data_IF_109863346461
#
_entry.id   IF_109863346461
#
_cell.length_a   1.000
_cell.length_b   1.000
_cell.length_c   1.000
_cell.angle_alpha   90.00
_cell.angle_beta   90.00
_cell.angle_gamma   90.00
#
_symmetry.space_group_name_H-M   'P 1'
#
loop_
_entity.id
_entity.type
_entity.pdbx_description
1 polymer ?
#
# COMPACT_ATOMS: atom_id res chain seq x y z
N UNK A 1 5.74 -13.80 -5.03
CA UNK A 1 5.03 -14.51 -5.47
C UNK A 1 5.10 -15.78 -4.87
N UNK A 2 6.59 -16.60 -4.57
CA UNK A 2 6.49 -17.55 -3.53
C UNK A 2 6.17 -17.28 -2.27
N UNK A 3 6.42 -16.41 -1.55
CA UNK A 3 6.00 -15.91 -0.26
C UNK A 3 4.44 -15.98 -0.52
N UNK A 4 4.02 -15.39 -1.13
CA UNK A 4 2.33 -15.44 -1.33
C UNK A 4 1.39 -16.76 -1.68
N UNK A 5 1.83 -17.68 -2.62
CA UNK A 5 1.69 -18.65 -2.90
C UNK A 5 1.72 -19.48 -1.39
N UNK A 6 3.17 -19.74 -0.86
CA UNK A 6 3.51 -20.48 0.81
C UNK A 6 2.36 -20.09 1.70
N UNK A 7 2.15 -18.86 2.15
CA UNK A 7 1.40 -18.11 3.08
C UNK A 7 0.33 -18.60 2.86
N UNK A 8 -0.21 -19.06 1.91
CA UNK A 8 -1.86 -19.20 1.52
C UNK A 8 -2.17 -20.95 2.23
N UNK A 9 -0.75 -21.83 2.36
CA UNK A 9 -1.00 -22.70 2.85
C UNK A 9 -0.61 -23.14 4.36
N UNK A 10 -0.79 -22.42 4.56
CA UNK A 10 0.11 -21.75 6.18
C UNK A 10 -1.97 -22.11 7.48
N UNK A 11 -1.53 -22.72 8.19
CA UNK A 11 -2.87 -23.44 8.99
C UNK A 11 -2.68 -22.22 10.22
N UNK A 12 -3.40 -21.94 10.48
CA UNK A 12 -3.83 -20.88 11.67
C UNK A 12 -4.07 -21.57 12.88
N UNK A 13 -4.05 -23.05 12.87
CA UNK A 13 -4.22 -24.02 14.04
C UNK A 13 -2.70 -24.33 14.34
N UNK A 14 -1.94 -24.37 13.39
CA UNK A 14 -0.79 -24.87 13.78
C UNK A 14 0.28 -24.16 14.53
N UNK A 15 1.00 -24.36 15.64
CA UNK A 15 1.96 -23.30 16.47
C UNK A 15 2.80 -23.30 15.23
N UNK A 16 3.66 -24.41 14.65
CA UNK A 16 4.44 -23.95 13.46
C UNK A 16 4.52 -22.94 12.57
N UNK A 17 3.31 -22.82 11.70
CA UNK A 17 2.83 -22.16 11.17
C UNK A 17 2.52 -20.90 11.48
N UNK A 18 2.18 -20.54 12.59
CA UNK A 18 2.34 -18.97 13.05
C UNK A 18 3.02 -18.59 13.16
N UNK A 19 3.94 -19.05 13.93
CA UNK A 19 5.33 -18.95 14.07
C UNK A 19 6.73 -18.80 12.83
N UNK A 20 6.44 -19.21 11.39
CA UNK A 20 6.44 -19.14 10.43
C UNK A 20 6.20 -17.55 9.88
N UNK A 21 4.91 -17.49 10.04
CA UNK A 21 4.23 -16.45 9.34
C UNK A 21 5.06 -14.83 10.02
N UNK A 22 4.77 -15.27 11.48
CA UNK A 22 5.47 -14.03 12.09
C UNK A 22 6.53 -13.82 12.00
N UNK A 23 7.91 -14.85 11.82
CA UNK A 23 8.86 -14.45 11.59
C UNK A 23 9.10 -14.06 9.99
N UNK A 24 8.18 -14.18 9.31
CA UNK A 24 8.15 -14.24 7.86
C UNK A 24 7.77 -12.39 7.87
N UNK A 25 6.29 -12.24 8.73
CA UNK A 25 6.47 -10.52 8.70
C UNK A 25 7.13 -9.90 9.61
N UNK A 26 8.12 -10.45 10.56
CA UNK A 26 8.99 -9.81 10.69
C UNK A 26 10.26 -9.18 10.22
N UNK A 27 10.66 -10.13 9.02
CA UNK A 27 11.58 -9.33 8.12
C UNK A 27 11.00 -8.89 7.09
N UNK A 28 9.97 -9.39 6.61
CA UNK A 28 9.11 -7.46 6.09
C UNK A 28 8.65 -6.96 5.94
N UNK A 29 8.24 -6.79 7.63
CA UNK A 29 7.96 -5.28 7.94
C UNK A 29 9.23 -4.89 8.49
N UNK A 30 10.77 -5.28 8.34
CA UNK A 30 11.66 -5.12 9.08
C UNK A 30 12.36 -3.55 8.21
N UNK A 31 11.88 -4.33 6.43
CA UNK A 31 12.58 -4.33 5.55
C UNK A 31 11.79 -2.59 5.29
N UNK A 32 10.65 -2.13 5.65
CA UNK A 32 10.02 -1.04 5.91
C UNK A 32 10.92 0.24 6.89
N UNK A 33 11.80 -0.10 7.83
CA UNK A 33 12.12 0.77 8.02
C UNK A 33 11.16 1.93 9.22
N UNK A 34 9.91 1.13 9.31
CA UNK A 34 8.83 2.33 9.76
C UNK A 34 9.19 3.15 11.24
N UNK A 35 10.03 3.11 11.76
CA UNK A 35 10.14 3.63 13.31
C UNK A 35 11.07 4.99 12.78
N UNK A 36 11.87 4.83 11.83
CA UNK A 36 12.99 6.28 11.35
C UNK A 36 13.17 5.91 9.87
N UNK A 37 11.60 6.77 9.54
CA UNK A 37 11.72 6.30 7.55
C UNK A 37 12.22 7.81 7.23
N UNK A 38 13.27 7.26 5.94
CA UNK A 38 13.80 8.26 4.77
C UNK A 38 12.58 8.86 4.19
N UNK A 39 12.25 10.01 4.83
CA UNK A 39 10.99 11.13 4.02
C UNK A 39 11.57 12.23 3.48
N UNK A 40 12.67 12.30 3.09
CA UNK A 40 13.47 13.10 2.00
C UNK A 40 12.91 12.84 0.57
N UNK A 41 12.52 13.66 -0.09
CA UNK A 41 12.74 13.89 -1.05
C UNK A 41 11.09 12.57 -1.49
N UNK A 42 10.63 11.72 -0.44
CA UNK A 42 9.86 10.81 -1.03
C UNK A 42 9.52 10.77 -1.89
N UNK A 43 8.66 11.20 -2.80
CA UNK A 43 7.88 11.59 -4.23
C UNK A 43 8.62 11.18 -5.22
N UNK A 44 9.88 11.46 -5.22
CA UNK A 44 10.93 10.85 -6.32
C UNK A 44 11.07 9.37 -5.89
N UNK A 45 10.75 8.78 -7.26
CA UNK A 45 11.15 6.97 -7.52
C UNK A 45 12.54 7.04 -7.48
N UNK A 46 13.01 5.84 -6.78
CA UNK A 46 14.22 5.56 -6.62
C UNK A 46 13.70 3.47 -6.73
N UNK A 47 15.21 2.85 -7.32
CA UNK A 47 14.86 0.95 -6.97
C UNK A 47 14.56 1.12 -5.46
N UNK A 48 14.66 1.56 -4.74
CA UNK A 48 14.54 1.25 -3.37
C UNK A 48 13.38 1.53 -2.78
N UNK A 49 12.92 2.78 -3.47
CA UNK A 49 11.31 3.11 -3.06
C UNK A 49 10.76 1.92 -3.73
N UNK A 50 11.14 1.38 -5.12
CA UNK A 50 9.81 0.45 -5.53
C UNK A 50 10.13 -0.77 -4.52
N UNK A 51 10.88 -1.10 -4.35
CA UNK A 51 11.07 -2.62 -3.46
C UNK A 51 10.14 -2.22 -2.11
N UNK A 52 10.09 -0.66 -1.76
CA UNK A 52 9.42 -0.67 -0.32
C UNK A 52 8.09 -0.48 -0.35
N UNK A 53 7.46 -0.18 -2.04
CA UNK A 53 6.65 0.00 -2.61
C UNK A 53 5.69 -1.45 -3.01
N UNK A 54 6.30 -2.54 -3.23
CA UNK A 54 6.25 -3.86 -3.49
C UNK A 54 5.91 -4.24 -1.91
N UNK A 55 7.20 -4.19 -1.19
CA UNK A 55 6.43 -4.94 -0.03
C UNK A 55 5.32 -4.70 1.11
N UNK A 56 5.09 -3.22 0.41
CA UNK A 56 3.63 -2.04 1.50
C UNK A 56 2.33 -3.37 0.73
N UNK A 57 2.65 -3.16 -0.61
CA UNK A 57 1.23 -4.37 -2.02
C UNK A 57 1.39 -5.75 -1.46
N UNK A 58 2.62 -6.57 -0.81
CA UNK A 58 2.93 -7.43 -0.43
C UNK A 58 1.62 -7.66 0.97
N UNK A 59 1.78 -6.83 2.05
CA UNK A 59 1.15 -6.82 3.09
C UNK A 59 0.32 -6.79 2.33
N UNK A 60 -0.86 -5.57 1.90
CA UNK A 60 -1.87 -5.39 1.82
C UNK A 60 -2.63 -6.51 1.03
N UNK A 61 -1.96 -7.36 0.30
CA UNK A 61 -2.76 -8.25 -0.43
C UNK A 61 -2.83 -9.74 0.69
N UNK A 62 -1.66 -9.90 1.91
CA UNK A 62 -1.97 -10.75 2.63
C UNK A 62 -3.05 -10.47 3.73
N UNK A 63 -3.28 -9.44 3.86
CA UNK A 63 -4.84 -8.48 4.49
C UNK A 63 -5.65 -8.72 3.42
N UNK A 64 -5.70 -9.35 2.00
CA UNK A 64 -7.17 -8.57 1.52
C UNK A 64 -7.54 -10.22 0.96
N UNK A 65 -6.61 -11.05 1.13
CA UNK A 65 -7.49 -12.85 0.41
C UNK A 65 -8.32 -13.09 0.91
N UNK A 66 -9.42 -12.60 1.92
CA UNK A 66 -10.17 -13.25 2.41
C UNK A 66 -11.83 -13.73 1.79
N UNK A 67 -11.35 -13.84 0.26
CA UNK A 67 -12.63 -14.41 -0.24
C UNK A 67 -12.33 -15.31 -1.13
N UNK A 68 -12.19 -16.89 -0.10
CA UNK A 68 -11.86 -18.32 -0.59
C UNK A 68 -13.62 -18.84 -0.59
N UNK A 69 -14.16 -19.29 -1.88
CA UNK A 69 -15.55 -19.60 -1.46
C UNK A 69 -15.36 -20.97 -1.14
N UNK A 70 -14.72 -21.57 -0.25
CA UNK A 70 -14.25 -22.69 0.45
C UNK A 70 -14.78 -22.56 1.75
N UNK A 71 -16.15 -22.77 2.37
CA UNK A 71 -16.39 -23.36 3.87
C UNK A 71 -15.39 -23.56 4.82
N UNK A 72 -14.26 -23.87 4.94
CA UNK A 72 -12.85 -24.38 5.26
C UNK A 72 -11.78 -23.11 5.39
N UNK A 73 -11.89 -22.51 4.49
CA UNK A 73 -10.66 -21.77 4.41
C UNK A 73 -10.89 -20.13 4.92
N UNK A 74 -11.74 -20.16 5.31
CA UNK A 74 -12.20 -18.42 5.54
C UNK A 74 -11.64 -18.17 7.34
N UNK A 75 -11.46 -19.08 7.99
CA UNK A 75 -10.60 -18.42 9.64
C UNK A 75 -9.40 -18.50 9.29
N UNK A 76 -8.80 -19.10 8.59
CA UNK A 76 -7.34 -19.02 8.17
C UNK A 76 -6.66 -17.95 7.03
N UNK A 77 -7.67 -16.92 6.26
CA UNK A 77 -7.25 -16.06 5.85
C UNK A 77 -7.99 -14.75 6.64
N UNK A 78 -8.85 -15.57 7.64
CA UNK A 78 -9.47 -14.69 9.21
C UNK A 78 -7.36 -14.17 9.79
N UNK A 79 -6.99 -15.34 9.73
CA UNK A 79 -5.31 -15.69 11.16
C UNK A 79 -4.70 -14.85 9.89
N UNK A 80 -4.18 -15.15 8.86
CA UNK A 80 -3.12 -14.00 7.75
C UNK A 80 -3.68 -13.06 8.46
N UNK A 81 -4.15 -12.25 7.90
CA UNK A 81 -5.08 -10.82 7.95
C UNK A 81 -4.58 -10.36 9.12
N UNK A 82 -5.47 -10.93 10.40
CA UNK A 82 -5.56 -10.59 11.64
C UNK A 82 -4.14 -10.47 12.11
N UNK A 83 -2.90 -11.19 12.39
CA UNK A 83 -1.50 -11.32 12.48
C UNK A 83 -0.86 -10.20 11.90
N UNK A 84 -1.29 -10.22 10.28
CA UNK A 84 -0.34 -9.75 9.49
C UNK A 84 -0.81 -8.14 10.38
N UNK A 85 -2.03 -7.69 10.59
CA UNK A 85 -2.49 -6.33 10.85
C UNK A 85 -1.73 -6.18 12.07
N UNK A 86 -1.89 -7.36 13.04
CA UNK A 86 -1.47 -6.86 14.90
C UNK A 86 0.10 -6.35 14.49
N UNK A 87 0.56 -7.53 13.77
CA UNK A 87 2.52 -6.76 13.78
C UNK A 87 2.61 -5.67 13.22
N UNK A 88 2.01 -5.09 11.82
CA UNK A 88 2.00 -3.71 11.28
C UNK A 88 1.83 -2.90 12.19
N UNK A 89 0.62 -2.71 12.77
CA UNK A 89 0.23 -1.98 14.04
C UNK A 89 1.40 -2.20 14.96
N UNK A 90 1.78 -2.69 15.39
CA UNK A 90 2.60 -2.45 16.21
C UNK A 90 4.51 -1.71 15.98
N UNK A 91 4.14 -2.18 14.81
CA UNK A 91 5.38 -1.58 13.92
C UNK A 91 5.12 0.09 13.69
N UNK A 92 4.27 0.80 14.12
CA UNK A 92 3.97 1.81 13.71
C UNK A 92 3.27 2.22 12.31
N UNK A 93 2.98 1.53 11.84
CA UNK A 93 2.43 1.69 9.98
C UNK A 93 1.81 3.42 10.24
N UNK A 94 0.46 3.49 11.25
CA UNK A 94 -0.45 4.66 11.64
C UNK A 94 0.67 5.60 11.46
N UNK A 95 1.61 5.92 12.17
CA UNK A 95 2.07 6.90 12.15
C UNK A 95 3.11 6.91 10.91
N UNK A 96 4.07 6.16 10.67
CA UNK A 96 4.42 6.14 9.06
C UNK A 96 3.30 6.70 7.96
N UNK A 97 2.72 6.24 8.02
CA UNK A 97 1.83 6.30 6.57
C UNK A 97 1.20 7.68 6.98
N UNK A 98 0.79 8.37 7.78
CA UNK A 98 0.69 9.84 8.01
C UNK A 98 1.84 10.62 7.49
N UNK A 99 2.95 10.18 7.97
CA UNK A 99 4.48 11.25 7.59
C UNK A 99 4.60 11.16 6.23
N UNK A 100 4.01 9.48 5.72
CA UNK A 100 4.01 9.99 3.87
C UNK A 100 2.90 11.00 3.69
N UNK A 101 1.79 11.01 3.84
CA UNK A 101 0.63 11.51 3.53
C UNK A 101 0.96 13.23 3.50
N UNK A 102 1.76 13.31 4.50
CA UNK A 102 2.36 15.00 4.98
C UNK A 102 3.05 15.33 3.50
N UNK A 103 3.85 14.34 3.47
CA UNK A 103 4.84 14.61 2.04
C UNK A 103 4.26 14.84 0.91
N UNK A 104 3.43 13.85 1.05
CA UNK A 104 2.89 13.79 -0.65
C UNK A 104 1.89 15.05 -0.72
N UNK A 105 1.28 15.28 0.22
CA UNK A 105 0.34 16.44 0.56
C UNK A 105 0.88 17.79 -0.54
N UNK A 106 2.51 18.00 -0.31
CA UNK A 106 2.66 19.21 -0.71
C UNK A 106 3.15 19.08 -2.10
N UNK A 107 3.43 17.77 -2.81
CA UNK A 107 3.86 17.66 -4.26
C UNK A 107 2.56 17.67 -4.58
N UNK A 108 1.55 16.86 -4.36
CA UNK A 108 0.51 17.06 -5.19
C UNK A 108 -0.24 18.54 -5.44
N UNK A 109 -0.28 19.16 -4.09
CA UNK A 109 -0.56 20.47 -4.58
C UNK A 109 -0.07 21.56 -5.72
N UNK A 110 1.19 21.05 -5.61
CA UNK A 110 2.57 21.77 -6.31
C UNK A 110 2.55 21.31 -7.63
N UNK A 111 1.97 20.42 -7.98
CA UNK A 111 1.86 19.36 -9.06
C UNK A 111 0.77 20.33 -9.97
N UNK A 112 -0.26 21.27 -9.16
CA UNK A 112 -1.42 21.36 -9.61
C UNK A 112 -1.11 23.11 -10.33
N UNK A 113 0.16 23.68 -10.51
CA UNK A 113 0.55 25.05 -11.15
C UNK A 113 0.90 24.84 -12.16
N UNK A 114 1.43 23.50 -12.33
CA UNK A 114 1.81 23.33 -13.84
C UNK A 114 1.11 22.53 -14.67
N UNK A 115 0.10 22.90 -15.29
CA UNK A 115 -0.75 22.90 -16.99
C UNK A 115 -0.55 23.75 -18.00
N UNK A 116 -0.12 23.22 -18.86
CA UNK A 116 0.76 23.77 -20.05
C UNK A 116 1.48 24.54 -20.36
N UNK A 117 2.78 23.50 -19.70
CA UNK A 117 4.04 23.11 -20.63
C UNK A 117 3.82 22.19 -21.74
N UNK A 118 3.70 22.87 -23.13
CA UNK A 118 3.80 22.05 -24.30
C UNK A 118 5.17 21.13 -24.68
N UNK A 119 4.81 20.02 -24.18
CA UNK A 119 5.70 19.40 -24.89
C UNK A 119 5.54 18.85 -26.21
N UNK A 120 6.55 19.90 -26.90
CA UNK A 120 6.34 19.79 -27.92
C UNK A 120 7.00 18.01 -28.60
N UNK A 121 6.03 17.30 -28.94
CA UNK A 121 6.04 15.25 -29.47
C UNK A 121 6.74 15.20 -30.18
N UNK A 122 8.78 14.96 -29.43
CA UNK A 122 9.17 14.07 -30.24
C UNK A 122 8.75 12.74 -29.74
N UNK A 123 7.99 12.08 -30.51
CA UNK A 123 8.21 10.26 -30.27
C UNK A 123 9.57 9.67 -30.57
N UNK A 124 10.26 10.23 -29.42
CA UNK A 124 11.46 9.19 -29.23
C UNK A 124 11.09 7.60 -29.43
N UNK A 125 11.62 6.73 -30.00
CA UNK A 125 11.31 5.50 -30.02
C UNK A 125 11.40 5.10 -28.80
N UNK A 126 10.34 4.69 -27.30
CA UNK A 126 10.71 4.14 -26.47
C UNK A 126 11.86 2.47 -26.49
N UNK A 127 12.74 2.71 -25.68
CA UNK A 127 13.90 1.58 -25.80
C UNK A 127 12.57 0.22 -25.77
N UNK A 128 13.10 -0.35 -26.85
CA UNK A 128 12.70 -1.77 -26.90
C UNK A 128 13.23 -3.03 -25.71
N UNK A 129 12.57 -3.01 -24.68
CA UNK A 129 13.42 -4.30 -23.52
C UNK A 129 13.19 -5.49 -24.37
N UNK A 130 14.29 -6.05 -24.21
CA UNK A 130 14.58 -6.96 -24.91
C UNK A 130 14.19 -8.70 -24.48
N UNK A 131 13.26 -8.18 -23.24
CA UNK A 131 12.84 -9.35 -22.02
C UNK A 131 11.61 -8.46 -21.53
N UNK A 132 10.25 -9.30 -21.70
CA UNK A 132 9.22 -8.92 -21.17
C UNK A 132 9.72 -9.03 -20.05
N UNK A 133 8.61 -7.57 -18.54
CA UNK A 133 8.97 -7.59 -17.55
C UNK A 133 8.32 -9.04 -16.91
N UNK A 134 9.01 -8.96 -15.64
CA UNK A 134 7.80 -10.88 -15.22
C UNK A 134 6.60 -10.01 -14.69
N UNK A 135 6.06 -10.97 -14.23
CA UNK A 135 4.09 -10.76 -13.72
C UNK A 135 4.45 -9.89 -12.30
N UNK A 136 3.55 -8.98 -12.75
CA UNK A 136 3.56 -7.98 -11.43
C UNK A 136 2.31 -7.77 -11.03
N UNK A 137 1.20 -9.06 -11.96
CA UNK A 137 -0.26 -9.26 -11.01
C UNK A 137 -0.35 -9.46 -10.00
N UNK A 138 0.44 -10.22 -9.32
CA UNK A 138 0.33 -10.80 -7.89
C UNK A 138 0.48 -9.33 -6.88
N UNK A 139 0.82 -8.46 -7.58
CA UNK A 139 0.44 -7.76 -6.59
C UNK A 139 0.11 -5.94 -7.01
N UNK A 140 0.09 -5.90 -8.37
CA UNK A 140 -1.08 -4.86 -8.79
C UNK A 140 -2.38 -5.58 -9.84
N UNK A 141 -3.33 -4.60 -9.96
CA UNK A 141 -4.51 -4.86 -10.56
C UNK A 141 -4.24 -5.56 -12.14
N UNK A 142 -4.83 -6.60 -12.67
CA UNK A 142 -4.45 -6.76 -14.19
C UNK A 142 -4.60 -5.75 -15.20
N UNK A 143 -5.49 -5.39 -14.85
CA UNK A 143 -5.70 -4.20 -15.88
C UNK A 143 -5.17 -2.71 -15.54
N UNK A 144 -3.92 -2.66 -14.56
CA UNK A 144 -3.14 -1.63 -14.17
C UNK A 144 -1.87 -2.05 -14.79
N UNK A 145 -1.64 -3.42 -14.77
CA UNK A 145 -0.30 -3.72 -15.47
C UNK A 145 -0.49 -3.89 -16.81
N UNK A 146 -1.77 -4.28 -17.68
CA UNK A 146 -1.80 -4.47 -18.87
C UNK A 146 -1.38 -3.06 -19.53
N UNK A 147 -2.61 -1.90 -18.44
CA UNK A 147 -1.93 -0.30 -19.38
C UNK A 147 -0.64 -0.21 -19.36
N UNK A 148 0.18 -0.65 -18.07
CA UNK A 148 1.48 0.04 -17.50
C UNK A 148 2.77 -1.38 -17.88
N UNK A 149 2.88 -1.94 -19.24
CA UNK A 149 3.19 -3.11 -19.71
C UNK A 149 5.12 -2.67 -19.78
N UNK A 150 5.52 -1.56 -19.96
CA UNK A 150 6.74 -1.26 -19.97
C UNK A 150 7.38 -0.94 -18.47
N UNK A 151 6.15 -0.59 -17.58
CA UNK A 151 6.74 0.06 -16.22
C UNK A 151 5.71 0.44 -15.43
N UNK A 152 5.68 -0.88 -14.73
CA UNK A 152 4.87 -0.82 -13.60
C UNK A 152 4.79 -0.09 -12.63
N UNK A 153 5.85 1.00 -12.21
CA UNK A 153 6.25 1.99 -11.60
C UNK A 153 6.33 3.99 -12.09
N UNK A 154 5.98 3.54 -13.20
CA UNK A 154 5.78 4.56 -13.44
C UNK A 154 4.58 6.02 -12.65
N UNK A 155 3.83 5.80 -12.36
CA UNK A 155 3.11 6.60 -11.18
C UNK A 155 3.44 6.01 -9.75
N UNK A 156 4.76 6.57 -9.53
CA UNK A 156 5.04 6.10 -8.45
C UNK A 156 4.91 6.36 -7.04
N UNK A 157 4.50 8.31 -7.43
CA UNK A 157 3.94 8.98 -6.58
C UNK A 157 2.25 8.68 -6.06
N UNK A 158 1.42 8.31 -7.19
CA UNK A 158 0.04 7.37 -7.22
C UNK A 158 -0.10 6.34 -6.25
N UNK A 159 0.86 5.14 -6.48
CA UNK A 159 1.08 4.31 -6.13
C UNK A 159 1.11 4.13 -4.46
N UNK A 160 2.38 4.87 -4.39
CA UNK A 160 2.69 5.09 -2.74
C UNK A 160 1.66 6.04 -2.19
N UNK A 161 0.58 7.03 -2.61
CA UNK A 161 -0.28 7.54 -1.53
C UNK A 161 -1.22 6.44 -1.44
N UNK A 162 -1.39 5.82 -2.50
CA UNK A 162 -2.39 4.73 -2.27
C UNK A 162 -2.03 3.90 -1.64
N UNK A 163 -1.17 3.38 -0.99
CA UNK A 163 -0.46 2.30 -0.36
C UNK A 163 -0.73 2.92 1.35
N UNK A 164 -0.02 4.33 0.93
CA UNK A 164 -0.16 4.99 2.53
C UNK A 164 -1.80 5.09 2.93
N UNK A 165 -2.96 5.45 2.09
CA UNK A 165 -4.34 5.41 3.00
C UNK A 165 -5.11 4.22 3.29
N UNK A 166 -4.26 3.09 2.34
CA UNK A 166 -4.97 1.57 1.99
C UNK A 166 -4.28 0.88 3.57
N UNK A 167 -3.35 1.22 3.66
CA UNK A 167 -3.04 0.20 5.64
C UNK A 167 -3.45 0.52 5.94
N UNK A 168 -3.84 1.62 6.32
CA UNK A 168 -4.32 2.33 7.71
C UNK A 168 -5.81 1.88 8.07
N UNK A 169 -6.45 1.72 6.81
CA UNK A 169 -7.69 1.16 6.75
C UNK A 169 -7.99 -0.34 6.57
N UNK A 170 -7.17 -1.53 6.05
CA UNK A 170 -7.02 -2.86 6.67
C UNK A 170 -6.31 -2.81 8.03
N UNK A 171 -5.70 -2.49 8.36
CA UNK A 171 -4.45 -2.64 9.96
C UNK A 171 -5.87 -2.50 10.85
N UNK A 172 -6.77 -1.04 10.76
CA UNK A 172 -7.73 -1.14 11.54
C UNK A 172 -8.71 -2.01 11.38
N UNK A 173 -9.15 -2.53 10.14
CA UNK A 173 -10.27 -3.59 9.64
C UNK A 173 -9.97 -4.50 10.53
N UNK A 174 -8.77 -5.31 10.73
CA UNK A 174 -8.23 -6.49 10.76
C UNK A 174 -7.86 -6.66 12.15
N UNK A 175 -7.08 -5.40 12.73
CA UNK A 175 -6.23 -6.15 14.20
C UNK A 175 -7.74 -5.66 15.66
N UNK A 176 -7.38 -6.67 16.03
CA UNK A 176 -7.89 -7.11 17.24
C UNK A 176 -7.62 -5.52 18.67
N UNK A 177 -7.14 -4.75 18.18
CA UNK A 177 -7.03 -3.48 19.13
C UNK A 177 -7.54 -2.72 18.35
N UNK A 178 -8.46 -1.60 19.31
CA UNK A 178 -8.47 -0.15 18.72
C UNK A 178 -7.45 0.67 18.16
N UNK A 179 -7.08 0.78 16.91
CA UNK A 179 -6.36 2.15 16.80
C UNK A 179 -7.09 3.61 16.88
N UNK A 180 -6.35 4.04 17.61
CA UNK A 180 -7.00 5.49 17.97
C UNK A 180 -6.06 6.34 17.03
N UNK A 181 -6.65 7.43 15.53
CA UNK A 181 -5.92 8.34 14.87
C UNK A 181 -6.22 9.32 15.39
N UNK A 182 -4.73 10.39 15.33
CA UNK A 182 -4.92 11.63 16.27
C UNK A 182 -5.89 12.64 14.96
N UNK A 183 -5.67 13.50 15.98
CA UNK A 183 -6.66 14.64 15.12
C UNK A 183 -5.82 15.05 13.49
N UNK A 184 -4.54 14.82 13.53
CA UNK A 184 -3.90 15.12 12.51
C UNK A 184 -3.84 14.37 11.13
N UNK A 185 -4.82 13.09 11.32
CA UNK A 185 -5.24 12.22 10.55
C UNK A 185 -6.65 12.96 9.68
N UNK A 186 -7.83 13.32 10.25
CA UNK A 186 -8.62 13.77 10.10
C UNK A 186 -8.17 15.59 9.35
N UNK A 187 -7.05 16.31 9.52
CA UNK A 187 -6.68 17.46 9.04
C UNK A 187 -6.06 16.83 7.65
N UNK A 188 -5.28 16.08 7.08
CA UNK A 188 -4.52 15.75 6.04
C UNK A 188 -5.70 15.02 5.25
N UNK A 189 -6.51 13.99 5.99
CA UNK A 189 -7.60 13.23 4.81
C UNK A 189 -8.52 14.32 4.66
N UNK A 190 -8.78 15.46 4.92
CA UNK A 190 -9.65 16.63 4.40
C UNK A 190 -8.93 17.33 3.48
N UNK A 191 -7.81 17.78 3.56
CA UNK A 191 -6.90 17.96 2.55
C UNK A 191 -6.51 17.45 1.37
N UNK A 192 -6.48 16.24 1.58
CA UNK A 192 -6.46 15.49 0.11
C UNK A 192 -7.96 15.92 -0.74
N UNK A 193 -8.92 15.18 0.53
CA UNK A 193 -10.34 15.60 -0.66
C UNK A 193 -10.68 16.74 -0.90
N UNK A 194 -10.12 18.12 -0.43
CA UNK A 194 -10.42 19.62 -1.31
C UNK A 194 -9.21 19.41 -2.33
N UNK A 195 -8.11 18.38 -2.87
CA UNK A 195 -7.03 18.80 -3.63
C UNK A 195 -7.66 18.39 -5.22
N UNK A 196 -7.49 19.29 -6.02
CA UNK A 196 -7.90 19.32 -7.41
C UNK A 196 -7.38 17.89 -8.20
N UNK A 197 -5.83 17.95 -8.31
CA UNK A 197 -4.85 17.24 -9.22
C UNK A 197 -4.64 15.72 -8.40
N UNK A 198 -5.43 15.28 -7.66
CA UNK A 198 -5.87 13.88 -6.88
C UNK A 198 -7.24 13.05 -7.07
N UNK A 199 -7.93 13.49 -7.92
CA UNK A 199 -8.95 12.79 -8.15
C UNK A 199 -9.05 11.34 -7.95
N UNK A 200 -8.07 10.42 -8.31
CA UNK A 200 -8.54 8.92 -8.33
C UNK A 200 -8.15 8.78 -6.25
N UNK A 201 -7.58 9.79 -5.90
CA UNK A 201 -7.07 9.50 -4.60
C UNK A 201 -8.06 9.50 -3.28
N UNK A 202 -9.54 10.74 -3.67
CA UNK A 202 -10.70 10.86 -3.12
C UNK A 202 -11.36 9.48 -2.54
N UNK A 203 -11.53 8.28 -3.60
CA UNK A 203 -12.07 7.02 -3.12
C UNK A 203 -11.54 6.66 -2.08
N UNK A 204 -9.90 6.52 -2.16
CA UNK A 204 -9.67 6.25 -0.60
C UNK A 204 -9.69 6.77 1.00
N UNK A 205 -9.52 8.23 0.42
CA UNK A 205 -9.92 9.14 1.31
C UNK A 205 -10.76 9.08 1.81
N UNK A 206 -12.09 9.20 1.28
CA UNK A 206 -13.39 8.61 1.60
C UNK A 206 -13.56 7.42 2.13
N UNK A 207 -13.05 6.23 1.82
CA UNK A 207 -13.34 5.07 2.65
C UNK A 207 -12.84 4.94 4.05
N UNK A 208 -11.62 5.59 4.14
CA UNK A 208 -10.64 5.60 4.97
C UNK A 208 -11.57 6.67 6.48
N UNK A 209 -12.03 7.85 5.57
CA UNK A 209 -12.55 8.29 6.29
C UNK A 209 -14.46 8.63 7.26
N UNK A 210 -14.69 7.69 6.37
CA UNK A 210 -15.86 7.37 6.62
C UNK A 210 -16.00 5.74 7.74
N UNK A 211 -15.03 5.31 7.68
CA UNK A 211 -14.55 3.95 8.42
C UNK A 211 -14.34 4.52 9.57
N UNK A 212 -12.99 5.23 9.91
CA UNK A 212 -12.29 5.71 11.26
C UNK A 212 -13.36 6.83 11.88
N UNK A 213 -14.49 7.68 11.25
CA UNK A 213 -15.24 8.70 12.03
C UNK A 213 -17.11 7.24 12.38
N UNK A 214 -17.10 6.53 11.28
CA UNK A 214 -18.10 5.41 11.76
C UNK A 214 -17.63 4.81 12.51
N UNK A 215 -16.42 3.71 13.01
CA UNK A 215 -16.51 2.99 14.22
C UNK A 215 -17.04 4.10 15.75
N UNK A 216 -18.37 3.45 15.89
CA UNK A 216 -18.65 3.51 17.56
C UNK A 216 -18.94 2.46 17.66
#
# INVERSE_FOLDING_TARGET
QVVLMLTSDLDGNEERDRACLENLLTAVIGELSMRQPDISDVCKRTPQREVHLVIMRLISVMMSRSKSSSKTNTDNCSFISQVTATMLQQAGVIDYCLQLLKQFLSYWKASGGEEAGSSIGGVLLKPHLNTSPPDMSPFFLKQYVKGHSNDVFKDYPHLLTEMALRLPYQVQRYSCAPITFEQAWFFFLCEYMMTQQAPFIRRHVRKLLLFICGTK
#
